data_IF_188842163181
#
_entry.id   IF_188842163181
#
_cell.length_a   1.000
_cell.length_b   1.000
_cell.length_c   1.000
_cell.angle_alpha   90.00
_cell.angle_beta   90.00
_cell.angle_gamma   90.00
#
_symmetry.space_group_name_H-M   'P 1'
#
loop_
_entity.id
_entity.type
_entity.pdbx_description
1 polymer ?
#
# COMPACT_ATOMS: atom_id res chain seq x y z
N UNK A 1 15.40 -3.23 15.66
CA UNK A 1 14.36 -2.26 15.14
C UNK A 1 13.11 -1.78 16.36
N UNK A 2 13.21 -0.90 16.02
CA UNK A 2 12.34 -0.13 17.43
C UNK A 2 11.00 0.49 16.60
N UNK A 3 10.08 -0.57 16.89
CA UNK A 3 8.43 0.11 16.63
C UNK A 3 8.28 1.67 17.09
N UNK A 4 8.82 2.09 17.77
CA UNK A 4 8.43 3.62 18.96
C UNK A 4 8.83 4.17 17.76
N UNK A 5 10.32 4.34 17.11
CA UNK A 5 11.53 4.86 16.39
C UNK A 5 10.17 5.22 15.00
N UNK A 6 9.39 3.91 14.37
CA UNK A 6 8.78 3.86 13.05
C UNK A 6 7.64 4.67 13.53
N UNK A 7 7.16 4.48 14.22
CA UNK A 7 5.96 5.51 14.30
C UNK A 7 6.18 6.75 15.08
N UNK A 8 7.19 7.36 15.48
CA UNK A 8 7.94 8.70 15.51
C UNK A 8 7.90 8.94 13.81
N UNK A 9 8.57 8.59 13.33
CA UNK A 9 8.64 9.07 11.51
C UNK A 9 7.01 9.12 11.09
N UNK A 10 6.32 8.30 11.14
CA UNK A 10 5.14 8.11 10.85
C UNK A 10 4.76 9.35 11.10
N UNK A 11 4.27 10.12 12.35
CA UNK A 11 4.29 11.34 13.17
C UNK A 11 4.82 11.94 12.28
N UNK A 12 5.55 12.40 12.19
CA UNK A 12 6.57 13.53 11.37
C UNK A 12 5.76 13.69 9.72
N UNK A 13 5.43 12.40 9.64
CA UNK A 13 4.71 12.38 7.79
C UNK A 13 3.36 13.34 8.31
N UNK A 14 2.47 13.10 8.98
CA UNK A 14 1.52 13.81 9.31
C UNK A 14 1.91 15.44 9.67
N UNK A 15 2.91 15.71 10.48
CA UNK A 15 2.70 16.83 10.46
C UNK A 15 3.36 17.69 8.91
N UNK A 16 4.04 17.12 8.36
CA UNK A 16 4.69 17.74 6.86
C UNK A 16 3.39 17.31 6.03
N UNK A 17 2.40 16.66 5.53
CA UNK A 17 1.29 16.29 5.08
C UNK A 17 0.24 16.06 5.70
N UNK A 18 -0.80 16.51 4.55
CA UNK A 18 -2.51 15.75 5.24
C UNK A 18 -2.87 15.47 4.92
N UNK A 19 -2.19 14.12 5.55
CA UNK A 19 -2.52 12.28 5.56
C UNK A 19 -3.94 12.50 5.94
N UNK A 20 -4.68 11.39 4.72
CA UNK A 20 -6.05 11.34 4.77
C UNK A 20 -6.18 9.45 4.90
N UNK A 21 -5.37 8.59 4.67
CA UNK A 21 -5.51 7.91 4.33
C UNK A 21 -3.82 7.21 4.70
N UNK A 22 -3.64 5.73 5.63
CA UNK A 22 -2.49 5.05 5.95
C UNK A 22 -2.77 3.89 6.42
N UNK A 23 -2.52 3.23 5.03
CA UNK A 23 -2.65 1.88 5.25
C UNK A 23 -1.21 1.11 5.79
N UNK A 24 -1.08 0.40 7.39
CA UNK A 24 -0.32 -0.52 8.19
C UNK A 24 -0.65 -1.74 7.53
N UNK A 25 0.53 -2.57 7.29
CA UNK A 25 0.86 -4.19 7.27
C UNK A 25 0.44 -4.83 8.47
N UNK A 26 -0.35 -5.19 9.37
CA UNK A 26 -0.71 -5.82 10.57
C UNK A 26 -0.07 -7.42 10.60
N UNK A 27 0.53 -7.93 9.35
CA UNK A 27 0.51 -9.30 9.98
C UNK A 27 2.27 -9.51 10.58
N UNK A 28 2.89 -8.72 10.81
CA UNK A 28 4.17 -8.86 11.34
C UNK A 28 4.71 -7.93 12.64
N UNK A 29 5.80 -6.98 12.84
CA UNK A 29 6.16 -6.37 13.19
C UNK A 29 4.98 -5.13 13.41
N UNK A 30 4.34 -4.75 12.30
CA UNK A 30 4.03 -3.67 11.78
C UNK A 30 2.51 -3.32 12.84
N UNK A 31 2.29 -4.41 13.60
CA UNK A 31 1.06 -4.33 14.08
C UNK A 31 1.28 -3.22 15.81
N UNK A 32 2.51 -3.47 16.27
CA UNK A 32 3.04 -2.94 16.87
C UNK A 32 2.88 -1.08 16.81
N UNK A 33 3.06 -0.72 15.20
CA UNK A 33 3.20 0.54 14.97
C UNK A 33 1.92 0.68 14.61
N UNK A 34 1.16 0.19 14.17
CA UNK A 34 -0.36 0.80 13.77
C UNK A 34 -1.19 0.79 14.86
N UNK A 35 -0.88 0.04 16.57
CA UNK A 35 -1.64 0.23 17.78
C UNK A 35 -0.78 1.98 18.19
N UNK A 36 0.32 2.41 18.22
CA UNK A 36 1.17 3.53 18.56
C UNK A 36 -0.05 4.52 17.50
N UNK A 37 0.18 4.50 16.18
CA UNK A 37 -0.89 5.43 15.09
C UNK A 37 -2.17 5.47 15.23
N UNK A 38 -2.98 4.32 15.38
CA UNK A 38 -3.54 4.38 15.27
C UNK A 38 -4.60 4.98 16.87
N UNK A 39 -3.73 5.19 18.14
CA UNK A 39 -4.12 5.89 19.28
C UNK A 39 -4.35 7.18 19.15
N UNK A 40 -3.21 7.60 18.02
CA UNK A 40 -2.74 9.38 17.22
C UNK A 40 -3.87 10.04 16.18
N UNK A 41 -3.87 9.08 15.42
CA UNK A 41 -4.80 9.46 13.86
C UNK A 41 -5.66 7.87 13.85
N UNK A 42 -7.00 7.82 14.71
CA UNK A 42 -7.81 6.79 14.83
C UNK A 42 -8.44 6.60 13.31
N UNK A 43 -8.83 7.80 12.58
CA UNK A 43 -9.47 8.25 11.29
C UNK A 43 -8.97 7.90 10.37
N UNK A 44 -7.33 7.52 10.39
CA UNK A 44 -6.87 7.80 8.74
C UNK A 44 -6.27 6.71 9.06
N UNK A 45 -6.12 6.14 9.83
CA UNK A 45 -4.92 4.65 10.01
C UNK A 45 -5.97 3.17 9.53
N UNK A 46 -5.65 2.80 8.65
CA UNK A 46 -6.04 1.41 8.67
C UNK A 46 -5.05 0.08 8.38
N UNK A 47 -6.15 -0.80 9.41
CA UNK A 47 -4.87 -2.16 9.41
C UNK A 47 -4.71 -3.08 8.08
N UNK A 48 -4.34 -3.58 7.51
CA UNK A 48 -4.05 -4.32 6.23
C UNK A 48 -3.42 -5.64 6.45
N UNK A 49 -4.42 -6.89 6.60
CA UNK A 49 -3.72 -7.95 6.59
C UNK A 49 -3.63 -8.68 5.32
N UNK A 50 -2.33 -9.19 5.62
CA UNK A 50 -1.96 -9.61 4.21
C UNK A 50 -1.96 -11.07 4.23
N UNK A 51 -3.28 -11.32 3.17
CA UNK A 51 -3.46 -13.10 2.84
C UNK A 51 -3.50 -12.90 1.64
N UNK A 52 -3.00 -14.06 0.52
CA UNK A 52 -2.92 -14.08 -0.91
C UNK A 52 -4.16 -13.41 -1.61
N UNK A 53 -5.20 -13.13 -1.21
CA UNK A 53 -5.72 -12.80 -1.28
C UNK A 53 -6.08 -11.41 -1.30
N UNK A 54 -5.69 -10.54 -0.23
CA UNK A 54 -5.24 -9.18 -0.32
C UNK A 54 -4.50 -8.77 -0.95
N UNK A 55 -3.10 -9.60 -1.82
CA UNK A 55 -1.96 -9.18 -2.24
C UNK A 55 -2.40 -9.15 -3.45
N UNK A 56 -3.23 -10.33 -4.33
CA UNK A 56 -3.72 -10.07 -5.30
C UNK A 56 -4.86 -9.02 -5.84
N UNK A 57 -5.88 -8.68 -4.68
CA UNK A 57 -6.84 -7.40 -4.55
C UNK A 57 -5.67 -6.17 -4.88
N UNK A 58 -4.53 -5.89 -4.06
CA UNK A 58 -3.83 -4.64 -4.09
C UNK A 58 -3.11 -4.51 -5.40
N UNK A 59 -2.68 -5.95 -6.32
CA UNK A 59 -2.08 -5.57 -7.35
C UNK A 59 -3.29 -5.73 -8.57
N UNK A 60 -3.95 -6.08 -8.49
CA UNK A 60 -5.21 -5.75 -9.80
C UNK A 60 -5.13 -4.74 -9.83
N UNK A 61 -5.73 -3.99 -8.24
CA UNK A 61 -5.79 -2.35 -7.88
C UNK A 61 -4.70 -1.49 -8.69
N UNK A 62 -3.82 -1.89 -8.03
CA UNK A 62 -2.57 -1.34 -9.10
C UNK A 62 -2.21 -1.25 -10.69
N UNK A 63 -2.46 -2.49 -11.51
CA UNK A 63 -2.47 -2.70 -12.57
C UNK A 63 -3.83 -1.63 -13.23
N UNK A 64 -5.17 -1.52 -12.59
CA UNK A 64 -6.19 -0.47 -12.84
C UNK A 64 -5.77 0.97 -12.83
N UNK A 65 -4.97 1.78 -11.87
CA UNK A 65 -4.02 2.57 -11.74
C UNK A 65 -3.55 3.61 -12.72
N UNK A 66 -2.22 1.86 -13.11
CA UNK A 66 -1.12 2.06 -14.03
C UNK A 66 -1.89 2.18 -15.42
N UNK A 67 -2.82 1.33 -15.66
CA UNK A 67 -3.89 1.47 -17.25
C UNK A 67 -4.36 2.74 -17.42
N UNK A 68 -5.47 2.86 -16.49
CA UNK A 68 -5.81 4.40 -16.56
C UNK A 68 -4.58 5.70 -16.14
N UNK A 69 -3.47 5.55 -16.79
CA UNK A 69 -2.26 6.67 -16.22
C UNK A 69 -2.87 7.13 -15.20
N UNK A 70 -3.19 7.00 -13.61
CA UNK A 70 -3.54 7.76 -12.72
C UNK A 70 -2.44 8.00 -11.90
N UNK A 71 -1.29 7.56 -11.94
CA UNK A 71 -0.34 7.65 -10.71
C UNK A 71 0.76 8.06 -11.57
N UNK A 72 1.65 9.13 -11.09
CA UNK A 72 2.65 9.67 -11.89
C UNK A 72 3.83 10.07 -10.61
N UNK A 73 5.05 9.92 -11.06
CA UNK A 73 6.03 9.84 -10.66
C UNK A 73 7.50 10.79 -10.78
N UNK A 74 8.15 11.07 -10.05
CA UNK A 74 9.73 11.94 -10.50
C UNK A 74 10.27 10.74 -11.45
N UNK A 75 10.80 11.27 -12.64
CA UNK A 75 11.52 10.03 -13.39
C UNK A 75 13.28 9.68 -12.57
N UNK A 76 13.29 10.93 -11.88
CA UNK A 76 14.48 10.24 -10.85
C UNK A 76 14.60 9.34 -10.31
N UNK A 77 13.00 8.74 -9.91
CA UNK A 77 12.74 7.76 -9.00
C UNK A 77 12.49 6.20 -9.44
N UNK A 78 13.96 6.05 -10.28
CA UNK A 78 13.67 4.36 -11.03
C UNK A 78 13.38 3.39 -10.38
N UNK A 79 13.67 3.29 -8.80
CA UNK A 79 13.56 2.91 -7.83
C UNK A 79 12.61 2.50 -7.36
N UNK A 80 11.01 3.38 -7.49
CA UNK A 80 9.98 2.77 -7.42
C UNK A 80 9.31 2.07 -9.35
N UNK A 81 10.59 2.54 -9.87
CA UNK A 81 9.80 1.85 -11.45
C UNK A 81 10.22 0.57 -11.38
N UNK A 82 11.55 0.13 -11.12
CA UNK A 82 12.09 -1.35 -10.93
C UNK A 82 11.50 -2.10 -10.29
N UNK A 83 10.50 -1.69 -8.58
CA UNK A 83 9.59 -2.14 -8.21
C UNK A 83 8.48 -2.79 -8.98
N UNK A 84 8.00 -2.15 -9.23
CA UNK A 84 6.82 -1.98 -10.40
C UNK A 84 7.27 -3.66 -11.54
N UNK A 85 8.50 -3.51 -11.87
CA UNK A 85 9.19 -4.65 -12.86
C UNK A 85 9.42 -5.95 -12.53
N UNK A 86 9.37 -6.00 -11.13
CA UNK A 86 10.02 -7.10 -10.68
C UNK A 86 8.64 -8.15 -9.94
N UNK A 87 7.44 -7.37 -9.92
CA UNK A 87 6.46 -8.25 -9.43
C UNK A 87 6.00 -9.13 -10.61
N UNK A 88 6.02 -10.28 -10.22
CA UNK A 88 5.65 -11.59 -11.16
C UNK A 88 4.16 -12.30 -10.42
N UNK A 89 3.35 -12.76 -11.34
CA UNK A 89 2.03 -12.98 -11.84
C UNK A 89 3.08 -14.78 -11.67
N UNK A 90 2.37 -15.53 -10.43
CA UNK A 90 2.78 -16.91 -9.69
C UNK A 90 1.56 -17.71 -9.99
N UNK A 91 1.47 -18.53 -10.16
CA UNK A 91 0.86 -19.88 -9.96
C UNK A 91 0.46 -20.27 -8.68
N UNK A 92 -0.62 -20.74 -7.53
CA UNK A 92 -0.58 -21.19 -6.29
C UNK A 92 0.00 -22.76 -6.70
N UNK A 93 0.36 -23.49 -5.93
CA UNK A 93 0.31 -25.03 -5.59
C UNK A 93 -0.22 -25.69 -6.58
N UNK A 94 -1.45 -25.38 -5.58
CA UNK A 94 -3.22 -25.72 -6.01
C UNK A 94 -3.84 -25.72 -7.37
N UNK A 95 -2.81 -24.56 -8.12
CA UNK A 95 -3.33 -24.48 -9.87
C UNK A 95 -4.45 -23.73 -10.09
N UNK A 96 -5.60 -23.56 -8.92
CA UNK A 96 -6.65 -23.01 -9.30
C UNK A 96 -6.87 -21.19 -8.75
N UNK A 97 -5.64 -20.86 -8.43
CA UNK A 97 -5.69 -19.28 -7.69
C UNK A 97 -3.82 -18.76 -8.62
N UNK A 98 -4.48 -17.79 -8.75
CA UNK A 98 -3.11 -16.98 -9.62
C UNK A 98 -3.06 -16.17 -8.47
N UNK A 99 -1.75 -15.96 -8.21
CA UNK A 99 -0.70 -15.30 -7.07
C UNK A 99 0.14 -14.31 -7.53
N UNK A 100 0.73 -13.47 -6.58
CA UNK A 100 1.57 -12.29 -7.04
C UNK A 100 2.49 -12.68 -6.05
N UNK A 101 4.04 -12.64 -6.36
CA UNK A 101 5.32 -12.93 -5.90
C UNK A 101 6.16 -11.89 -6.06
N UNK A 102 6.90 -10.82 -5.40
CA UNK A 102 8.15 -10.38 -5.69
C UNK A 102 9.13 -11.23 -5.42
N UNK A 103 9.68 -11.30 -6.80
CA UNK A 103 11.45 -11.94 -6.18
C UNK A 103 12.47 -11.11 -5.63
N UNK A 104 13.12 -10.95 -4.73
CA UNK A 104 13.77 -10.96 -3.68
C UNK A 104 15.28 -11.08 -4.15
N UNK A 105 16.44 -9.92 -4.77
CA UNK A 105 17.12 -9.90 -5.36
C UNK A 105 18.07 -8.73 -4.78
N UNK A 106 19.23 -9.08 -4.56
CA UNK A 106 19.98 -7.78 -4.26
C UNK A 106 20.28 -6.69 -5.11
N UNK A 107 19.83 -6.99 -6.66
CA UNK A 107 20.46 -6.22 -7.49
C UNK A 107 18.72 -5.72 -7.75
N UNK A 108 17.76 -6.08 -7.34
CA UNK A 108 16.59 -5.18 -7.54
C UNK A 108 15.82 -4.54 -6.68
N UNK A 109 16.60 -4.29 -5.57
CA UNK A 109 15.96 -3.45 -4.81
C UNK A 109 14.94 -4.62 -3.68
N UNK A 110 14.26 -3.92 -2.41
CA UNK A 110 12.67 -4.48 -2.10
C UNK A 110 12.01 -3.70 -2.24
N UNK A 111 10.71 -4.78 -2.85
CA UNK A 111 9.83 -4.39 -3.87
C UNK A 111 8.85 -3.85 -2.81
N UNK A 112 9.08 -3.36 -1.97
CA UNK A 112 8.78 -2.57 -0.70
C UNK A 112 7.85 -1.37 -1.15
N UNK A 113 8.45 -0.85 -2.27
CA UNK A 113 8.41 0.29 -2.33
C UNK A 113 6.98 0.40 -3.67
N UNK A 114 6.80 -0.77 -4.03
CA UNK A 114 5.61 -0.93 -4.92
C UNK A 114 4.12 -1.16 -3.49
N UNK A 115 4.49 -2.35 -2.53
CA UNK A 115 3.33 -2.93 -1.92
C UNK A 115 3.12 -1.42 -0.52
N UNK A 116 4.11 -0.44 -0.46
CA UNK A 116 3.84 1.01 0.25
C UNK A 116 2.62 1.33 -0.76
N UNK A 117 2.76 1.46 -2.03
CA UNK A 117 1.76 2.52 -3.13
C UNK A 117 0.96 1.98 -3.11
N UNK A 118 0.95 0.37 -3.43
CA UNK A 118 -0.61 -0.15 -3.31
C UNK A 118 -1.36 -0.19 -2.02
N UNK A 119 -0.83 -0.08 -0.75
CA UNK A 119 -1.34 -0.01 0.33
C UNK A 119 -2.17 1.60 0.45
N UNK A 120 -1.53 2.72 -0.59
CA UNK A 120 -2.41 3.95 -0.66
C UNK A 120 -3.19 4.31 -1.50
N UNK A 121 -3.22 3.32 -3.07
CA UNK A 121 -4.29 3.21 -3.93
C UNK A 121 -5.33 2.37 -3.51
N UNK A 122 -5.24 1.58 -2.24
CA UNK A 122 -6.43 0.38 -2.05
C UNK A 122 -7.84 1.49 -1.81
N UNK A 123 -7.29 2.93 -1.07
CA UNK A 123 -8.13 3.90 -0.29
C UNK A 123 -8.72 4.26 -1.23
N UNK A 124 -8.88 3.98 -2.95
CA UNK A 124 -9.22 4.39 -3.58
C UNK A 124 -10.45 3.90 -4.35
N UNK A 125 -11.81 4.04 -4.28
CA UNK A 125 -12.70 3.50 -4.53
C UNK A 125 -12.87 2.47 -5.82
N UNK A 126 -13.62 1.66 -6.18
CA UNK A 126 -13.24 0.86 -7.63
C UNK A 126 -14.53 1.98 -8.52
N UNK A 127 -15.21 2.23 -8.07
CA UNK A 127 -16.05 3.10 -8.83
C UNK A 127 -15.56 4.64 -8.65
N UNK A 128 -14.74 5.02 -9.55
CA UNK A 128 -14.27 6.56 -9.53
C UNK A 128 -14.94 7.19 -10.41
N UNK A 129 -16.09 6.86 -11.33
CA UNK A 129 -17.06 7.61 -12.30
C UNK A 129 -18.12 8.49 -11.26
N UNK A 130 -18.22 8.39 -10.10
CA UNK A 130 -19.59 8.98 -9.66
C UNK A 130 -18.72 9.59 -8.21
N UNK A 131 -18.78 11.22 -7.96
CA UNK A 131 -17.80 11.59 -6.89
C UNK A 131 -18.67 11.02 -5.66
N UNK A 132 -18.16 10.47 -4.52
CA UNK A 132 -18.91 10.44 -3.34
C UNK A 132 -19.32 11.81 -2.97
N UNK A 133 -20.80 12.44 -2.85
CA UNK A 133 -21.25 13.67 -2.19
C UNK A 133 -21.26 13.17 -0.55
N UNK A 134 -20.31 14.17 -0.01
CA UNK A 134 -20.36 13.82 1.43
C UNK A 134 -22.06 13.82 2.56
N UNK A 135 -22.21 12.80 2.96
CA UNK A 135 -22.92 12.40 3.88
C UNK A 135 -23.02 13.24 5.02
N UNK A 136 -22.30 14.15 5.33
CA UNK A 136 -22.25 15.37 6.48
C UNK A 136 -23.55 15.90 5.68
N UNK A 137 -24.89 15.73 6.73
CA UNK A 137 -26.07 17.20 6.86
C UNK A 137 -24.79 17.64 7.49
N UNK A 138 -25.55 18.91 7.91
CA UNK A 138 -25.59 20.29 8.73
C UNK A 138 -26.58 20.43 9.41
#
# INVERSE_FOLDING_TARGET
MNFQYQAQQVSKVFERYNVSYLGIDTTGIGAGVYDLINKKHPRETVAIQYSNESKNRLVMKMIDVVEANRIQFDAEHKDIAMAFMVIKRATTNSGNNMTFKAEHSELTGHADALWAISHACINEPLDHSEKRKSTWQM
#
